data_IF_177480948093
#
_entry.id   IF_177480948093
#
_cell.length_a   1.000
_cell.length_b   1.000
_cell.length_c   1.000
_cell.angle_alpha   90.00
_cell.angle_beta   90.00
_cell.angle_gamma   90.00
#
_symmetry.space_group_name_H-M   'P 1'
#
loop_
_entity.id
_entity.type
_entity.pdbx_description
1 polymer ?
#
# COMPACT_ATOMS: atom_id res chain seq x y z
N UNK A 1 -15.75 4.20 -13.36
CA UNK A 1 -15.19 5.32 -12.81
C UNK A 1 -14.13 4.15 -11.90
N UNK A 2 -14.29 3.20 -10.96
CA UNK A 2 -13.71 2.66 -10.27
C UNK A 2 -11.86 1.92 -11.04
N UNK A 3 -12.48 1.83 -12.08
CA UNK A 3 -10.83 1.55 -12.83
C UNK A 3 -10.30 2.56 -13.33
N UNK A 4 -10.58 3.49 -13.42
CA UNK A 4 -10.37 5.04 -13.73
C UNK A 4 -9.31 5.84 -13.03
N UNK A 5 -9.73 5.39 -11.74
CA UNK A 5 -9.39 5.90 -10.54
C UNK A 5 -8.31 5.13 -9.94
N UNK A 6 -8.47 4.04 -9.95
CA UNK A 6 -7.25 3.14 -9.47
C UNK A 6 -6.17 3.27 -11.07
N UNK A 7 -6.08 3.20 -11.75
CA UNK A 7 -5.58 3.38 -13.27
C UNK A 7 -4.57 4.83 -12.86
N UNK A 8 -5.24 5.85 -12.80
CA UNK A 8 -4.88 6.87 -12.57
C UNK A 8 -3.59 7.33 -10.97
N UNK A 9 -4.19 6.84 -10.23
CA UNK A 9 -3.13 6.55 -8.95
C UNK A 9 -2.39 5.61 -9.38
N UNK A 10 -2.14 4.48 -10.11
CA UNK A 10 -1.21 3.82 -10.68
C UNK A 10 -0.15 4.85 -11.08
N UNK A 11 -0.43 5.61 -12.11
CA UNK A 11 0.42 6.25 -13.11
C UNK A 11 0.74 7.74 -12.22
N UNK A 12 -0.04 7.87 -11.53
CA UNK A 12 0.58 9.52 -10.28
C UNK A 12 1.92 8.72 -9.61
N UNK A 13 1.64 7.44 -8.97
CA UNK A 13 2.38 7.32 -7.71
C UNK A 13 3.34 6.03 -8.47
N UNK A 14 3.28 5.37 -9.45
CA UNK A 14 3.97 4.44 -10.35
C UNK A 14 5.49 5.21 -10.06
N UNK A 15 5.86 6.19 -11.16
CA UNK A 15 7.13 6.70 -11.49
C UNK A 15 7.73 7.91 -10.32
N UNK A 16 7.04 8.05 -9.35
CA UNK A 16 7.47 8.31 -8.50
C UNK A 16 7.86 7.55 -7.74
N UNK A 17 7.57 6.22 -7.17
CA UNK A 17 7.78 5.65 -6.18
C UNK A 17 8.60 4.50 -7.16
N UNK A 18 8.76 4.28 -8.32
CA UNK A 18 9.94 3.76 -8.89
C UNK A 18 10.97 4.34 -8.78
N UNK A 19 11.58 5.77 -8.47
CA UNK A 19 12.41 6.57 -8.74
C UNK A 19 13.22 6.09 -7.63
N UNK A 20 12.30 6.47 -6.40
CA UNK A 20 12.65 6.14 -4.70
C UNK A 20 13.17 4.45 -4.76
N UNK A 21 12.35 3.29 -5.55
CA UNK A 21 12.61 2.74 -4.61
C UNK A 21 13.20 1.14 -5.66
N UNK A 22 13.53 1.77 -7.03
CA UNK A 22 14.06 1.16 -8.09
C UNK A 22 12.39 0.52 -8.80
N UNK A 23 12.92 -0.01 -9.93
CA UNK A 23 11.93 -1.27 -10.69
C UNK A 23 12.06 -2.24 -9.86
N UNK A 24 13.17 -2.98 -10.02
CA UNK A 24 12.79 -4.30 -9.75
C UNK A 24 12.06 -4.65 -8.22
N UNK A 25 12.44 -4.01 -7.73
CA UNK A 25 11.92 -3.28 -5.95
C UNK A 25 10.33 -3.29 -6.23
N UNK A 26 9.86 -2.74 -7.24
CA UNK A 26 8.56 -2.00 -7.22
C UNK A 26 7.92 -3.27 -7.82
N UNK A 27 8.11 -4.16 -9.09
CA UNK A 27 7.71 -4.91 -9.35
C UNK A 27 7.20 -6.05 -8.64
N UNK A 28 8.62 -6.49 -7.83
CA UNK A 28 8.27 -7.22 -6.97
C UNK A 28 7.42 -7.49 -5.55
N UNK A 29 7.29 -6.06 -4.88
CA UNK A 29 6.22 -5.29 -4.37
C UNK A 29 4.95 -5.36 -4.71
N UNK A 30 4.66 -5.16 -6.12
CA UNK A 30 3.13 -5.33 -6.79
C UNK A 30 2.89 -6.63 -6.67
N UNK A 31 3.94 -7.73 -7.32
CA UNK A 31 3.83 -9.05 -7.28
C UNK A 31 3.38 -9.58 -5.93
N UNK A 32 4.06 -9.36 -5.19
CA UNK A 32 3.38 -9.86 -3.83
C UNK A 32 2.08 -9.71 -3.07
N UNK A 33 1.84 -8.12 -3.38
CA UNK A 33 0.60 -7.51 -2.94
C UNK A 33 0.02 -8.38 -3.59
N UNK A 34 -0.43 -8.16 -5.13
CA UNK A 34 -1.21 -8.92 -5.96
C UNK A 34 -1.12 -10.52 -5.39
N UNK A 35 -0.54 -11.34 -4.96
CA UNK A 35 -0.43 -12.58 -5.03
C UNK A 35 -1.11 -13.07 -3.52
N UNK A 36 -0.54 -11.58 -2.51
CA UNK A 36 -1.30 -12.24 -1.27
C UNK A 36 -2.70 -11.90 -1.55
N UNK A 37 -3.33 -10.85 -1.85
CA UNK A 37 -4.26 -10.04 -1.97
C UNK A 37 -5.27 -11.49 -2.95
N UNK A 38 -4.84 -11.58 -3.53
CA UNK A 38 -6.06 -13.15 -4.50
C UNK A 38 -5.55 -13.94 -3.88
N UNK A 39 -4.79 -14.40 -3.31
CA UNK A 39 -4.89 -15.70 -2.76
C UNK A 39 -5.44 -15.65 -1.32
N UNK A 40 -5.43 -14.49 -0.84
CA UNK A 40 -6.34 -14.33 0.54
C UNK A 40 -8.29 -14.20 -0.05
N UNK A 41 -8.30 -13.79 -0.91
CA UNK A 41 -9.73 -13.01 -1.58
C UNK A 41 -9.92 -14.62 -2.02
N UNK A 42 -9.12 -15.68 -3.03
CA UNK A 42 -9.42 -17.02 -2.87
C UNK A 42 -10.32 -18.29 -1.93
N UNK A 43 -9.34 -18.17 -0.95
CA UNK A 43 -9.49 -18.73 0.28
C UNK A 43 -10.96 -17.91 0.88
N UNK A 44 -10.92 -16.88 1.28
CA UNK A 44 -11.97 -16.39 2.16
C UNK A 44 -12.85 -16.14 1.44
N UNK A 45 -12.96 -15.44 0.15
CA UNK A 45 -14.45 -15.56 -0.56
C UNK A 45 -14.54 -16.05 -2.31
N UNK A 46 -14.19 -17.59 -1.71
CA UNK A 46 -14.20 -18.61 -3.15
C UNK A 46 -14.98 -18.00 -4.21
N UNK A 47 -16.20 -17.95 -4.11
CA UNK A 47 -17.62 -17.60 -5.07
C UNK A 47 -17.22 -16.23 -5.45
N UNK A 48 -16.20 -14.83 -5.13
CA UNK A 48 -16.91 -14.11 -5.99
C UNK A 48 -15.42 -13.33 -6.35
N UNK A 49 -15.60 -12.88 -7.68
CA UNK A 49 -14.24 -12.51 -8.53
C UNK A 49 -13.42 -11.46 -7.56
N UNK A 50 -12.30 -11.07 -7.63
CA UNK A 50 -11.59 -10.35 -7.28
C UNK A 50 -11.47 -9.24 -8.25
N UNK A 51 -11.93 -8.00 -8.67
CA UNK A 51 -11.81 -7.61 -9.87
C UNK A 51 -11.52 -6.00 -9.53
N UNK A 52 -9.90 -6.34 -9.66
CA UNK A 52 -9.04 -5.42 -9.85
C UNK A 52 -7.73 -4.81 -8.82
N UNK A 53 -6.89 -4.04 -9.52
CA UNK A 53 -5.65 -3.63 -8.61
C UNK A 53 -6.08 -2.82 -7.70
N UNK A 54 -6.84 -2.62 -6.86
CA UNK A 54 -7.38 -1.72 -5.74
C UNK A 54 -6.57 -2.20 -4.38
N UNK A 55 -6.21 -3.43 -4.47
CA UNK A 55 -5.03 -3.76 -3.03
C UNK A 55 -3.63 -3.08 -3.03
N UNK A 56 -3.41 -3.05 -5.03
CA UNK A 56 -1.84 -2.77 -5.08
C UNK A 56 -1.93 -1.40 -4.99
N UNK A 57 -3.42 -0.72 -5.33
CA UNK A 57 -3.49 0.54 -4.93
C UNK A 57 -2.95 0.97 -3.71
N UNK A 58 -3.62 0.27 -3.13
CA UNK A 58 -3.74 0.78 -1.40
C UNK A 58 -2.05 0.28 -1.22
N UNK A 59 -1.71 -0.64 -1.50
CA UNK A 59 0.04 -0.49 -1.32
C UNK A 59 0.79 0.16 -1.68
N UNK A 60 0.40 0.92 -2.87
CA UNK A 60 1.26 2.36 -3.76
C UNK A 60 0.95 3.70 -2.80
N UNK A 61 -0.08 3.83 -2.28
CA UNK A 61 -0.94 4.75 -1.32
C UNK A 61 0.14 4.93 -0.53
N UNK A 62 0.23 3.41 0.61
CA UNK A 62 0.84 3.42 1.97
C UNK A 62 2.30 3.83 1.66
N UNK A 63 2.94 3.12 0.91
CA UNK A 63 3.73 3.24 0.47
C UNK A 63 4.67 4.55 -0.09
N UNK A 64 3.82 5.43 -0.42
CA UNK A 64 4.43 6.50 -1.13
C UNK A 64 4.39 7.65 0.26
N UNK A 65 3.55 7.19 1.24
CA UNK A 65 3.57 7.59 2.41
C UNK A 65 5.12 7.92 3.68
N UNK A 66 6.03 6.81 2.95
CA UNK A 66 7.39 6.76 3.52
C UNK A 66 8.54 7.51 2.76
N UNK A 67 8.12 8.61 1.47
CA UNK A 67 9.14 8.60 0.77
C UNK A 67 9.77 9.53 1.05
N UNK A 68 9.73 10.13 2.30
CA UNK A 68 10.15 11.01 3.02
C UNK A 68 10.78 10.77 4.79
N UNK A 69 10.48 9.16 4.94
CA UNK A 69 10.43 8.61 6.45
C UNK A 69 12.32 8.89 6.86
N UNK A 70 11.71 9.04 8.19
CA UNK A 70 13.13 9.70 8.77
C UNK A 70 13.37 8.23 10.33
N UNK A 71 14.08 7.77 10.07
CA UNK A 71 14.81 6.82 11.15
C UNK A 71 13.62 7.43 12.93
N UNK A 72 13.15 6.19 13.21
CA UNK A 72 12.73 6.43 14.58
C UNK A 72 11.53 7.77 14.42
N UNK A 73 11.06 7.87 13.57
CA UNK A 73 9.74 8.87 13.52
C UNK A 73 8.26 7.92 12.10
N UNK A 74 7.48 8.44 13.03
CA UNK A 74 6.16 8.12 11.98
C UNK A 74 6.23 9.09 11.25
N UNK A 75 5.69 9.14 9.69
CA UNK A 75 5.51 10.27 8.60
C UNK A 75 4.21 10.92 9.14
N UNK A 76 4.32 11.98 9.53
CA UNK A 76 2.91 12.79 9.73
C UNK A 76 1.71 12.46 8.53
N UNK A 77 2.58 12.04 6.98
CA UNK A 77 1.78 11.69 5.31
C UNK A 77 1.34 10.30 6.20
N UNK A 78 2.15 9.29 6.75
CA UNK A 78 1.47 8.17 6.87
C UNK A 78 0.27 8.29 8.01
N UNK A 79 0.54 9.17 8.86
CA UNK A 79 -1.04 9.37 9.41
C UNK A 79 -1.99 9.59 8.81
N UNK A 80 -1.98 10.38 8.67
CA UNK A 80 -2.91 11.16 7.02
C UNK A 80 -3.75 9.92 6.43
N UNK A 81 -2.40 9.42 5.69
CA UNK A 81 -3.09 8.68 4.39
C UNK A 81 -3.68 7.46 5.24
N UNK A 82 -3.40 6.88 6.67
CA UNK A 82 -4.21 6.10 7.07
C UNK A 82 -5.28 6.05 7.94
N UNK A 83 -5.55 7.59 8.34
CA UNK A 83 -6.41 7.69 9.28
C UNK A 83 -8.00 8.32 8.25
N UNK A 84 -7.51 8.75 6.55
CA UNK A 84 -8.33 9.11 5.96
C UNK A 84 -8.53 8.21 4.86
N UNK A 85 -8.01 7.53 4.09
CA UNK A 85 -8.35 6.09 3.99
C UNK A 85 -8.85 5.37 4.56
N UNK A 86 -8.00 4.28 5.33
CA UNK A 86 -8.90 3.51 6.11
C UNK A 86 -9.98 3.81 7.14
N UNK A 87 -10.12 5.37 7.45
CA UNK A 87 -11.07 5.99 7.82
C UNK A 87 -12.56 5.55 6.78
N UNK A 88 -12.07 6.47 5.82
CA UNK A 88 -12.89 6.09 4.37
C UNK A 88 -13.46 4.64 3.68
N UNK A 89 -12.58 3.69 4.42
CA UNK A 89 -13.23 2.09 3.92
C UNK A 89 -13.99 2.35 5.22
N UNK A 90 -14.06 2.31 6.77
CA UNK A 90 -14.41 1.80 7.01
C UNK A 90 -15.82 2.30 7.28
N UNK A 91 -15.87 3.90 6.85
CA UNK A 91 -17.24 4.36 6.40
C UNK A 91 -18.10 3.68 6.22
N UNK A 92 -17.27 3.83 4.71
CA UNK A 92 -17.62 2.73 3.26
C UNK A 92 -18.53 1.19 3.57
N UNK A 93 -17.95 0.53 4.43
CA UNK A 93 -18.11 -0.85 4.43
C UNK A 93 -19.07 -0.90 5.95
N UNK A 94 -19.72 0.04 6.47
CA UNK A 94 -20.27 0.02 7.63
C UNK A 94 -21.80 0.37 6.86
N UNK A 95 -21.53 1.30 5.92
CA UNK A 95 -22.61 2.04 4.62
C UNK A 95 -22.74 0.92 3.72
N UNK A 96 -21.86 0.11 2.88
CA UNK A 96 -22.53 -0.53 1.76
C UNK A 96 -21.97 -1.72 2.58
N UNK A 97 -21.78 -2.54 3.30
CA UNK A 97 -21.62 -3.99 3.41
C UNK A 97 -20.67 -4.58 2.70
N UNK A 98 -20.11 -3.99 1.85
CA UNK A 98 -18.73 -4.63 1.21
C UNK A 98 -17.23 -5.50 1.67
N UNK A 99 -17.82 -6.15 2.45
CA UNK A 99 -16.42 -6.35 3.53
C UNK A 99 -15.69 -6.93 2.26
N UNK A 100 -15.52 -7.29 1.04
CA UNK A 100 -14.43 -8.16 0.47
C UNK A 100 -13.45 -7.29 0.00
N UNK A 101 -14.15 -5.74 -0.23
CA UNK A 101 -13.29 -4.40 -1.01
C UNK A 101 -12.24 -4.43 0.20
N UNK A 102 -13.13 -4.23 1.31
CA UNK A 102 -11.97 -3.54 2.47
C UNK A 102 -11.30 -4.28 2.80
N UNK A 103 -11.41 -5.77 3.29
CA UNK A 103 -10.22 -6.44 3.35
C UNK A 103 -8.95 -6.42 2.42
N UNK A 104 -9.17 -6.22 0.80
CA UNK A 104 -8.10 -5.88 -0.12
C UNK A 104 -7.31 -5.17 0.16
N UNK A 105 -8.53 -3.81 0.53
CA UNK A 105 -7.50 -2.55 0.73
C UNK A 105 -6.58 -2.73 2.07
N UNK A 106 -7.52 -3.03 2.88
CA UNK A 106 -6.54 -3.23 4.33
C UNK A 106 -5.31 -4.22 4.21
N UNK A 107 -5.62 -5.02 3.14
CA UNK A 107 -4.45 -6.28 3.18
C UNK A 107 -3.28 -5.16 2.44
N UNK A 108 -3.66 -4.78 1.11
CA UNK A 108 -2.66 -4.05 -0.17
C UNK A 108 -2.09 -2.75 1.10
N UNK A 109 -2.44 -2.35 1.95
CA UNK A 109 -2.50 -0.84 3.55
C UNK A 109 -0.91 -1.71 3.80
N UNK A 110 -1.23 -2.94 4.68
CA UNK A 110 -0.26 -3.53 5.46
C UNK A 110 0.84 -3.96 4.51
N UNK A 111 0.85 -4.39 3.52
CA UNK A 111 1.73 -4.79 2.55
C UNK A 111 2.83 -3.52 2.23
N UNK A 112 2.08 -2.29 2.06
CA UNK A 112 3.19 -1.25 1.29
C UNK A 112 3.96 -0.68 2.64
N UNK A 113 2.67 -1.06 4.25
CA UNK A 113 3.26 0.05 5.15
C UNK A 113 4.34 -1.38 5.84
N UNK A 114 4.37 -2.50 5.59
CA UNK A 114 6.05 -3.02 6.00
C UNK A 114 6.86 -3.14 4.60
N UNK A 115 6.65 -2.56 3.42
CA UNK A 115 7.37 -2.43 2.79
C UNK A 115 8.19 -1.54 2.86
N UNK A 116 7.60 -0.52 3.64
CA UNK A 116 8.05 1.10 3.38
C UNK A 116 9.38 1.09 4.81
N UNK A 117 8.32 0.41 5.77
CA UNK A 117 9.42 0.48 6.55
C UNK A 117 11.03 -0.54 6.66
N UNK A 118 10.75 -1.97 6.25
CA UNK A 118 11.54 -2.82 5.50
C UNK A 118 12.64 -2.13 4.86
N UNK A 119 12.09 -1.31 3.84
CA UNK A 119 12.73 -0.65 3.04
C UNK A 119 13.68 0.42 3.69
N UNK A 120 12.82 1.91 4.72
CA UNK A 120 13.74 2.46 5.48
C UNK A 120 14.88 1.90 6.46
N UNK A 121 14.38 0.78 6.94
CA UNK A 121 15.38 0.38 8.17
C UNK A 121 16.85 -0.10 7.06
N UNK A 122 16.57 -0.26 5.88
CA UNK A 122 17.75 -0.97 5.06
C UNK A 122 18.76 -0.18 4.38
N UNK A 123 18.06 1.17 4.17
CA UNK A 123 18.68 2.38 2.98
C UNK A 123 18.95 3.53 3.85
N UNK A 124 18.76 3.43 5.31
CA UNK A 124 19.73 4.56 6.19
C UNK A 124 21.16 4.38 6.07
N UNK A 125 21.36 5.52 6.32
CA UNK A 125 23.04 5.68 6.15
C UNK A 125 23.12 4.95 7.77
N UNK A 126 24.27 3.99 8.39
CA UNK A 126 24.48 4.06 9.83
C UNK A 126 25.17 5.86 9.95
N UNK A 127 24.21 5.60 11.09
CA UNK A 127 24.92 6.42 11.78
C UNK A 127 26.38 6.82 12.22
N UNK A 128 27.33 6.54 11.84
CA UNK A 128 28.40 6.59 11.92
C UNK A 128 29.17 7.37 13.30
N UNK A 129 28.94 6.79 14.27
CA UNK A 129 29.32 6.97 15.58
C UNK A 129 30.84 7.92 15.59
N UNK A 130 30.28 9.28 15.43
CA UNK A 130 31.67 9.60 15.49
C UNK A 130 31.76 10.14 17.49
N UNK A 131 32.81 8.94 17.68
CA UNK A 131 33.79 9.08 18.64
C UNK A 131 35.40 9.46 18.68
#
# INVERSE_FOLDING_TARGET
EHYINNFLLILLLGPMLEEKYGSKNMVFMIIITALVTGLLNIILFPNVRLLGASGVVFMLILLSSFVNFKKGRIPLTFILVVVIYLGGEVMNGLLARDNISQLTHLVGGICGSVFGFRWSERHQPSAKSNY
#
